data_IF_053669521660
#
_entry.id   IF_053669521660
#
_cell.length_a   1.000
_cell.length_b   1.000
_cell.length_c   1.000
_cell.angle_alpha   90.00
_cell.angle_beta   90.00
_cell.angle_gamma   90.00
#
_symmetry.space_group_name_H-M   'P 1'
#
loop_
_entity.id
_entity.type
_entity.pdbx_description
1 polymer ?
#
# COMPACT_ATOMS: atom_id res chain seq x y z
N UNK A 1 -4.09 14.11 -2.14
CA UNK A 1 -4.41 12.84 -2.18
C UNK A 1 -3.91 12.18 -3.80
N UNK A 2 -3.44 10.82 -3.61
CA UNK A 2 -2.47 10.33 -5.02
C UNK A 2 -2.91 9.02 -5.52
N UNK A 3 -3.59 8.52 -6.50
CA UNK A 3 -4.15 7.63 -7.47
C UNK A 3 -3.20 6.52 -7.79
N UNK A 4 -2.92 5.44 -8.14
CA UNK A 4 -1.93 5.06 -8.99
C UNK A 4 -2.51 3.35 -9.41
N UNK A 5 -3.01 3.54 -10.77
CA UNK A 5 -4.21 2.31 -11.24
C UNK A 5 -3.61 2.00 -12.12
N UNK A 6 -4.10 0.94 -12.58
CA UNK A 6 -4.33 0.01 -14.37
C UNK A 6 -3.40 -0.44 -14.37
N UNK A 7 -2.13 -0.64 -13.96
CA UNK A 7 -0.53 -1.18 -14.44
C UNK A 7 -0.68 -2.43 -14.20
N UNK A 8 0.23 -2.96 -15.10
CA UNK A 8 0.58 -4.79 -15.94
C UNK A 8 2.35 -4.48 -15.61
N UNK A 9 2.66 -3.39 -15.56
CA UNK A 9 4.25 -3.01 -16.41
C UNK A 9 5.00 -2.31 -15.09
N UNK A 10 4.04 -2.01 -14.09
CA UNK A 10 4.41 -0.91 -13.15
C UNK A 10 5.51 -1.64 -12.32
N UNK A 11 6.48 -2.21 -11.91
CA UNK A 11 7.30 -3.13 -11.10
C UNK A 11 7.91 -2.43 -9.91
N UNK A 12 7.69 -1.22 -9.47
CA UNK A 12 8.16 -0.48 -8.24
C UNK A 12 7.63 1.12 -8.12
N UNK A 13 7.83 1.14 -6.93
CA UNK A 13 6.78 2.61 -6.43
C UNK A 13 8.06 3.15 -5.17
N UNK A 14 8.74 3.83 -5.38
CA UNK A 14 9.54 4.55 -4.88
C UNK A 14 9.74 5.62 -4.04
N UNK A 15 9.29 6.00 -3.02
CA UNK A 15 8.79 7.11 -2.09
C UNK A 15 10.34 7.81 -1.28
N UNK A 16 10.55 8.89 -1.89
CA UNK A 16 12.02 9.50 -1.13
C UNK A 16 11.37 9.81 0.19
N UNK A 17 12.36 10.46 0.94
CA UNK A 17 12.18 11.16 2.32
C UNK A 17 11.31 12.73 1.77
N UNK A 18 11.02 12.84 2.67
CA UNK A 18 10.17 14.00 2.29
C UNK A 18 9.17 14.34 0.91
N UNK A 19 9.34 13.37 0.81
CA UNK A 19 8.03 13.28 -0.97
C UNK A 19 6.78 13.27 -0.15
N UNK A 20 6.11 14.37 -1.06
CA UNK A 20 4.65 14.34 -0.84
C UNK A 20 3.70 14.86 0.73
N UNK A 21 4.72 15.66 1.48
CA UNK A 21 4.79 16.14 3.09
C UNK A 21 3.31 16.32 3.01
N UNK A 22 2.31 16.01 1.98
CA UNK A 22 1.00 16.89 2.43
C UNK A 22 -0.05 15.65 2.53
N UNK A 23 0.16 14.54 1.76
CA UNK A 23 -0.47 13.45 1.47
C UNK A 23 -1.34 13.05 2.35
N UNK A 24 -2.11 12.86 2.57
CA UNK A 24 -3.35 12.00 3.48
C UNK A 24 -3.95 10.99 2.92
N UNK A 25 -4.08 10.58 1.44
CA UNK A 25 -4.49 9.81 0.84
C UNK A 25 -3.88 9.05 0.07
N UNK A 26 -3.23 7.47 0.15
CA UNK A 26 -2.88 7.05 -1.32
C UNK A 26 -3.34 5.77 -1.68
N UNK A 27 -4.04 5.47 -3.36
CA UNK A 27 -4.91 4.58 -3.35
C UNK A 27 -3.82 3.47 -4.17
N UNK A 28 -3.49 2.30 -4.39
CA UNK A 28 -2.62 1.73 -5.72
C UNK A 28 -3.77 0.59 -6.11
N UNK A 29 -4.44 0.67 -6.66
CA UNK A 29 -5.06 -0.34 -7.70
C UNK A 29 -4.53 -1.14 -8.47
N UNK A 30 -5.02 -2.23 -8.70
CA UNK A 30 -4.79 -3.30 -9.96
C UNK A 30 -3.26 -2.84 -10.75
N UNK A 31 -2.39 -3.04 -9.91
CA UNK A 31 -0.95 -3.08 -10.12
C UNK A 31 -0.10 -4.63 -10.12
N UNK A 32 -0.82 -5.57 -11.08
CA UNK A 32 -0.29 -6.74 -11.54
C UNK A 32 1.17 -6.88 -11.28
N UNK A 33 1.65 -5.82 -12.11
CA UNK A 33 3.02 -6.22 -11.86
C UNK A 33 4.12 -5.93 -10.96
N UNK A 34 4.00 -5.05 -9.72
CA UNK A 34 4.25 -4.74 -8.66
C UNK A 34 4.82 -5.92 -8.14
N UNK A 35 5.58 -5.91 -7.81
CA UNK A 35 6.66 -6.87 -6.99
C UNK A 35 6.59 -7.01 -5.29
N UNK A 36 6.80 -5.48 -4.78
CA UNK A 36 6.95 -5.02 -3.75
C UNK A 36 6.04 -3.54 -3.34
N UNK A 37 5.53 -3.56 -1.89
CA UNK A 37 5.57 -2.28 -1.34
C UNK A 37 6.98 -1.41 -1.26
N UNK A 38 7.74 -2.20 -0.74
CA UNK A 38 9.06 -1.67 0.56
C UNK A 38 9.63 -0.15 0.26
N UNK A 39 9.29 0.90 -0.66
CA UNK A 39 10.32 1.44 -1.28
C UNK A 39 9.39 3.11 -0.22
N UNK A 40 9.69 3.06 1.04
CA UNK A 40 9.17 4.20 1.82
C UNK A 40 8.02 5.29 1.83
N UNK A 41 6.70 4.08 1.90
CA UNK A 41 5.75 4.34 2.55
C UNK A 41 5.62 5.15 3.83
N UNK A 42 6.31 4.81 4.96
CA UNK A 42 7.16 5.41 6.16
C UNK A 42 7.82 6.87 6.20
N UNK A 43 8.03 7.54 5.02
CA UNK A 43 8.37 8.71 4.53
C UNK A 43 6.45 9.09 4.63
N UNK A 44 5.72 9.40 4.19
CA UNK A 44 4.41 9.90 3.79
C UNK A 44 3.75 10.02 5.45
N UNK A 45 4.83 10.78 5.75
CA UNK A 45 4.47 11.56 7.90
C UNK A 45 2.54 11.91 7.63
N UNK A 46 1.64 12.16 7.34
CA UNK A 46 0.09 12.58 6.84
C UNK A 46 -0.25 11.56 6.75
N UNK A 47 0.55 10.60 5.92
CA UNK A 47 -0.72 9.32 5.16
C UNK A 47 -1.94 8.99 6.43
N UNK A 48 -3.29 9.35 6.26
CA UNK A 48 -4.36 9.38 7.00
C UNK A 48 -4.86 7.70 6.42
N UNK A 49 -4.72 7.55 5.52
CA UNK A 49 -5.60 6.29 4.18
C UNK A 49 -4.56 5.77 3.17
N UNK A 50 -4.65 4.49 3.70
CA UNK A 50 -4.41 4.02 2.61
C UNK A 50 -4.35 2.43 2.00
N UNK A 51 -4.79 2.21 0.76
CA UNK A 51 -5.84 1.30 -0.18
C UNK A 51 -4.80 0.65 -1.24
N UNK A 52 -5.01 -0.17 -1.21
CA UNK A 52 -4.31 -1.38 -1.70
C UNK A 52 -5.23 -2.49 -2.26
N UNK A 53 -5.79 -2.22 -3.33
CA UNK A 53 -6.93 -3.60 -4.14
C UNK A 53 -6.70 -4.28 -5.61
N UNK A 54 -7.08 -5.08 -5.49
CA UNK A 54 -7.14 -5.90 -6.55
C UNK A 54 -5.17 -6.54 -6.87
N UNK A 55 -4.86 -6.68 -6.29
CA UNK A 55 -3.46 -7.27 -6.06
C UNK A 55 -3.38 -8.61 -6.36
N UNK A 56 -2.48 -9.33 -6.88
CA UNK A 56 -1.90 -10.61 -6.69
C UNK A 56 -1.91 -11.18 -5.50
N UNK A 57 -2.38 -12.62 -5.00
CA UNK A 57 -2.02 -13.22 -4.09
C UNK A 57 -0.79 -13.27 -3.37
N UNK A 58 0.11 -13.41 -4.72
CA UNK A 58 1.07 -13.82 -4.19
C UNK A 58 2.01 -12.50 -3.55
N UNK A 59 1.60 -11.37 -3.96
CA UNK A 59 2.13 -10.06 -3.21
C UNK A 59 1.81 -9.63 -2.31
N UNK A 60 0.83 -9.81 -1.71
CA UNK A 60 -0.02 -9.65 -0.65
C UNK A 60 0.61 -11.17 0.54
N UNK A 61 0.96 -12.00 0.48
CA UNK A 61 1.63 -13.32 1.26
C UNK A 61 2.98 -12.84 1.57
N UNK A 62 3.34 -12.31 0.39
CA UNK A 62 5.34 -12.24 0.65
C UNK A 62 5.48 -10.83 0.92
N UNK A 63 4.52 -9.93 1.35
CA UNK A 63 4.61 -8.71 2.20
C UNK A 63 4.32 -8.77 3.47
N UNK A 64 3.07 -9.66 3.43
CA UNK A 64 2.17 -9.65 5.03
C UNK A 64 3.54 -10.03 6.20
N UNK A 65 5.07 -9.94 5.97
CA UNK A 65 5.83 -10.30 6.74
C UNK A 65 6.46 -9.06 7.41
N UNK A 66 6.33 -8.62 6.29
CA UNK A 66 7.74 -7.31 6.72
C UNK A 66 7.79 -6.10 7.41
N UNK A 67 9.07 -5.62 7.43
CA UNK A 67 8.52 -4.52 8.57
C UNK A 67 8.00 -3.34 8.20
N UNK A 68 7.67 -3.28 6.73
CA UNK A 68 7.03 -1.93 6.06
C UNK A 68 5.41 -2.34 6.78
N UNK A 69 4.83 -3.75 6.33
CA UNK A 69 3.46 -3.98 6.37
C UNK A 69 3.32 -3.89 7.96
N UNK A 70 4.05 -4.27 9.17
CA UNK A 70 3.34 -4.18 10.65
C UNK A 70 3.78 -2.03 10.57
N UNK A 71 4.71 -1.62 9.76
CA UNK A 71 4.49 -0.20 10.28
C UNK A 71 2.86 0.64 9.79
N UNK A 72 2.64 -0.16 8.43
CA UNK A 72 1.27 0.30 7.91
C UNK A 72 0.18 0.40 8.70
N UNK A 73 0.00 -1.22 9.30
CA UNK A 73 -0.74 -1.44 10.43
C UNK A 73 -0.85 -0.63 11.60
N UNK A 74 0.31 -0.36 11.95
CA UNK A 74 0.30 0.09 13.17
C UNK A 74 0.33 1.80 12.89
N UNK A 75 0.90 2.85 12.15
CA UNK A 75 0.81 3.88 11.89
C UNK A 75 -0.23 4.65 11.40
N UNK A 76 -0.90 3.88 10.02
CA UNK A 76 -1.84 4.21 9.35
C UNK A 76 -3.23 4.36 9.23
N UNK A 77 -3.78 4.92 10.29
CA UNK A 77 -5.03 5.08 10.76
C UNK A 77 -6.24 4.25 9.89
N UNK A 78 -6.37 4.18 9.11
CA UNK A 78 -7.29 3.20 7.79
C UNK A 78 -6.23 2.79 6.89
N UNK A 79 -5.81 1.46 7.16
CA UNK A 79 -5.36 0.72 5.69
C UNK A 79 -6.59 -0.52 5.24
N UNK A 80 -6.44 -0.88 4.36
CA UNK A 80 -7.02 -1.62 3.66
C UNK A 80 -6.37 -2.30 1.96
N UNK A 81 -6.56 -3.58 2.54
CA UNK A 81 -5.79 -4.60 1.85
C UNK A 81 -6.36 -5.36 1.40
N UNK A 82 -6.67 -5.48 -0.33
CA UNK A 82 -7.69 -6.76 -0.58
C UNK A 82 -6.75 -7.70 -2.28
N UNK A 83 -6.99 -8.73 -2.30
CA UNK A 83 -6.23 -9.44 -3.57
C UNK A 83 -7.47 -9.40 -4.46
N UNK A 84 -6.91 -9.70 -5.33
CA UNK A 84 -7.96 -9.42 -7.16
C UNK A 84 -8.93 -10.73 -6.74
N UNK A 85 -8.92 -11.64 -6.15
CA UNK A 85 -10.40 -12.46 -5.64
C UNK A 85 -10.86 -12.01 -4.50
N UNK A 86 -10.83 -11.05 -3.65
CA UNK A 86 -11.32 -10.73 -2.31
C UNK A 86 -11.38 -11.96 -1.77
N UNK A 87 -10.74 -12.88 -1.88
CA UNK A 87 -10.99 -13.62 -0.69
C UNK A 87 -9.65 -12.94 0.34
N UNK A 88 -8.63 -12.47 0.13
CA UNK A 88 -8.31 -12.02 1.37
C UNK A 88 -8.16 -10.64 1.54
N UNK A 89 -9.01 -9.97 2.80
CA UNK A 89 -8.96 -8.82 2.67
C UNK A 89 -8.30 -8.13 4.01
N UNK A 90 -6.96 -7.46 4.14
CA UNK A 90 -6.49 -7.24 5.61
C UNK A 90 -6.50 -5.91 5.75
N UNK A 91 -7.61 -5.59 6.90
CA UNK A 91 -7.74 -4.26 7.45
C UNK A 91 -7.12 -3.76 8.69
N UNK A 92 -6.62 -2.77 9.21
CA UNK A 92 -6.84 -2.02 10.39
C UNK A 92 -7.25 -0.76 10.31
N UNK A 93 -8.51 -1.14 11.21
CA UNK A 93 -9.37 0.28 11.21
C UNK A 93 -9.25 0.75 12.26
N UNK A 94 -8.28 1.32 12.94
CA UNK A 94 -7.95 2.17 14.20
C UNK A 94 -9.13 3.31 14.32
N UNK A 95 -9.87 3.48 15.28
CA UNK A 95 -10.97 4.54 15.97
C UNK A 95 -10.23 5.66 16.32
#
# INVERSE_FOLDING_TARGET
>A
ELYVENSLELRDIIIDKGALPSLKKLHLHSLLGLENIHTGIQNLEKLEVLYISRMENEFVQHNSTTEDWNWIMEHVPLAEISTIDNRNVVRNARS
#
